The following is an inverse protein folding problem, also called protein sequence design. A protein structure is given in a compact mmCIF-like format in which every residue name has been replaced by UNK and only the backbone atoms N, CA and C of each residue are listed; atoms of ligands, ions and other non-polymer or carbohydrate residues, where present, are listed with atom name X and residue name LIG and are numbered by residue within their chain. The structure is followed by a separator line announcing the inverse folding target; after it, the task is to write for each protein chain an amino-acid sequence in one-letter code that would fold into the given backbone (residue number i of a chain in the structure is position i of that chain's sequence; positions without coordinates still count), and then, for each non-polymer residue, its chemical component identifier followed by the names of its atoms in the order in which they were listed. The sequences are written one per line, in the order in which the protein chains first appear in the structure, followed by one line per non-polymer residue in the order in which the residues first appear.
data_IF_493648646298
#
_entry.id   IF_493648646298
#
_cell.length_a   1.000
_cell.length_b   1.000
_cell.length_c   1.000
_cell.angle_alpha   90.00
_cell.angle_beta   90.00
_cell.angle_gamma   90.00
#
_symmetry.space_group_name_H-M   'P 1'
#
loop_
_entity.id
_entity.type
_entity.pdbx_description
1 polymer ?
#
# COMPACT_ATOMS: atom_id res chain seq x y z
N UNK A 1 10.34 -8.58 18.03
CA UNK A 1 10.64 -7.09 17.31
C UNK A 1 9.88 -6.02 17.93
N UNK A 2 9.89 -4.92 18.46
CA UNK A 2 9.24 -3.66 19.02
C UNK A 2 8.90 -2.73 17.24
N UNK A 3 7.88 -2.33 17.35
CA UNK A 3 7.09 -1.57 16.73
C UNK A 3 6.86 -0.30 17.04
N UNK A 4 6.74 0.69 16.74
CA UNK A 4 6.21 1.98 16.83
C UNK A 4 5.14 1.97 15.29
N UNK A 5 4.16 2.95 15.78
CA UNK A 5 3.17 3.29 14.60
C UNK A 5 2.90 5.11 15.27
N UNK A 6 2.72 5.71 13.85
CA UNK A 6 2.70 7.01 13.87
C UNK A 6 1.50 6.60 12.94
N UNK A 7 0.65 8.14 13.42
CA UNK A 7 -0.61 8.29 13.05
C UNK A 7 -1.60 7.41 14.17
N UNK A 8 -1.88 6.90 15.45
CA UNK A 8 -1.81 6.02 15.98
C UNK A 8 -3.10 6.08 16.57
N UNK A 9 -3.59 6.89 15.98
CA UNK A 9 -5.14 7.26 16.67
C UNK A 9 -6.21 7.40 15.30
N UNK A 10 -5.44 7.56 13.90
CA UNK A 10 -5.87 6.93 12.67
C UNK A 10 -6.95 5.53 12.40
N UNK A 11 -7.54 5.50 11.46
CA UNK A 11 -8.13 3.90 11.18
C UNK A 11 -7.16 2.77 11.29
N UNK A 12 -6.03 3.45 10.15
CA UNK A 12 -5.18 2.31 9.78
C UNK A 12 -3.96 2.02 10.88
N UNK A 13 -3.38 3.68 11.94
CA UNK A 13 -3.15 3.43 13.07
C UNK A 13 -3.67 1.87 14.03
N UNK A 14 -4.93 2.26 14.22
CA UNK A 14 -5.59 1.42 15.11
C UNK A 14 -5.08 -0.19 14.86
N UNK A 15 -6.23 -0.21 13.57
CA UNK A 15 -5.63 -1.33 13.10
C UNK A 15 -4.58 -1.99 13.04
N UNK A 16 -3.45 -1.34 12.64
CA UNK A 16 -2.00 -1.73 13.74
C UNK A 16 -1.95 -1.83 14.48
N UNK A 17 -2.37 -1.21 15.31
CA UNK A 17 -1.98 -1.62 16.85
C UNK A 17 -2.69 -2.83 17.19
N UNK A 18 -3.83 -3.17 16.88
CA UNK A 18 -4.49 -4.55 17.07
C UNK A 18 -3.97 -5.60 16.15
N UNK A 19 -3.57 -5.26 15.19
CA UNK A 19 -2.51 -6.64 14.20
C UNK A 19 -1.09 -6.82 15.16
N UNK A 20 -0.70 -5.84 15.66
CA UNK A 20 0.70 -5.90 16.89
C UNK A 20 0.20 -7.21 17.54
N UNK A 21 -1.06 -6.74 18.93
CA UNK A 21 -1.55 -7.35 19.79
C UNK A 21 -1.76 -8.62 19.63
N UNK A 22 -2.22 -8.71 18.46
CA UNK A 22 -2.82 -10.67 17.97
C UNK A 22 -1.25 -11.14 17.80
N UNK A 23 -0.31 -10.84 17.40
CA UNK A 23 0.72 -11.04 16.66
C UNK A 23 2.24 -11.81 18.25
N UNK A 24 2.35 -13.11 18.35
CA UNK A 24 2.96 -13.42 18.91
C UNK A 24 4.47 -12.73 19.07
N UNK A 25 4.85 -12.77 17.95
CA UNK A 25 6.38 -12.53 17.66
C UNK A 25 6.43 -10.81 18.15
N UNK A 26 6.01 -9.85 17.81
CA UNK A 26 5.87 -8.37 17.82
C UNK A 26 4.84 -7.92 19.01
N UNK A 27 5.79 -6.55 19.56
CA UNK A 27 5.37 -5.85 20.80
C UNK A 27 4.70 -4.60 19.97
N UNK A 28 3.91 -3.30 20.56
CA UNK A 28 3.76 -2.33 19.73
C UNK A 28 4.69 -2.12 21.48
N UNK A 29 6.08 -1.25 20.88
CA UNK A 29 6.58 -0.47 21.48
C UNK A 29 6.68 1.27 21.99
N UNK A 30 6.26 2.03 20.76
CA UNK A 30 5.63 3.65 20.75
C UNK A 30 4.26 3.79 20.02
N UNK A 31 3.25 4.74 20.40
CA UNK A 31 2.59 4.86 19.74
C UNK A 31 2.33 6.51 19.40
N UNK A 32 2.72 7.13 18.40
CA UNK A 32 3.00 8.69 18.13
C UNK A 32 1.34 8.83 17.00
N UNK A 33 1.13 10.21 17.49
CA UNK A 33 0.23 11.40 17.07
C UNK A 33 0.59 12.92 16.90
N UNK A 34 0.38 13.63 15.97
CA UNK A 34 0.75 15.30 15.76
C UNK A 34 0.65 15.48 17.01
N UNK A 35 1.26 16.90 17.27
CA UNK A 35 1.86 17.08 18.56
C UNK A 35 0.41 18.25 19.13
N UNK A 36 -0.98 18.38 17.69
CA UNK A 36 -2.22 18.98 18.52
C UNK A 36 -2.99 17.65 18.79
N UNK A 37 -3.12 16.55 18.75
CA UNK A 37 -3.96 15.57 19.04
C UNK A 37 -4.45 16.19 20.51
N UNK A 38 -5.80 15.90 20.69
CA UNK A 38 -6.06 15.18 21.86
C UNK A 38 -6.27 13.95 22.93
N UNK A 39 -5.75 13.35 21.90
CA UNK A 39 -5.13 11.52 22.42
C UNK A 39 -3.84 11.98 23.10
N UNK A 40 -2.99 12.72 23.34
CA UNK A 40 -1.66 12.78 23.44
C UNK A 40 -2.04 12.03 24.75
N UNK A 41 -1.39 11.18 25.47
CA UNK A 41 -1.20 11.02 26.89
C UNK A 41 -2.73 9.66 27.13
N UNK A 42 -3.54 9.00 26.07
CA UNK A 42 -3.75 8.41 26.05
C UNK A 42 -3.65 6.93 25.69
N UNK A 43 -3.97 5.59 26.52
CA UNK A 43 -3.46 4.46 25.91
C UNK A 43 -3.93 3.47 24.47
N UNK A 44 -2.98 3.43 24.22
CA UNK A 44 -3.02 2.79 22.40
C UNK A 44 -3.44 1.83 22.12
N UNK A 45 -3.51 1.31 23.40
CA UNK A 45 -4.06 -0.41 23.11
C UNK A 45 -5.90 -0.08 23.56
N UNK A 46 -6.47 0.72 24.64
CA UNK A 46 -7.29 1.58 24.97
C UNK A 46 -8.12 1.70 23.50
N UNK A 47 -7.24 2.56 22.84
CA UNK A 47 -7.69 3.37 21.58
C UNK A 47 -8.27 2.44 20.41
N UNK A 48 -7.41 1.50 20.26
CA UNK A 48 -7.36 0.75 19.46
C UNK A 48 -8.80 -0.58 19.56
N UNK A 49 -8.73 -0.61 20.65
CA UNK A 49 -10.43 -1.58 21.50
C UNK A 49 -9.74 -3.12 21.74
N UNK A 50 -7.98 -3.32 22.01
CA UNK A 50 -7.67 -4.03 22.71
C UNK A 50 -7.37 -4.66 24.33
N UNK A 51 -8.21 -3.83 24.80
CA UNK A 51 -7.85 -3.30 26.30
C UNK A 51 -6.75 -2.93 26.61
N UNK A 52 -5.57 -2.18 27.49
CA UNK A 52 -4.61 -1.93 28.37
C UNK A 52 -3.11 -1.81 27.79
N UNK A 53 -2.68 -1.54 26.91
CA UNK A 53 -1.37 -1.97 26.96
C UNK A 53 -0.06 -1.47 27.71
N UNK A 54 -0.30 -0.21 28.51
CA UNK A 54 0.64 0.45 28.65
C UNK A 54 1.50 1.48 27.84
N UNK A 55 1.23 1.71 26.93
CA UNK A 55 1.82 2.23 25.77
C UNK A 55 0.45 3.55 25.64
N UNK A 56 1.55 4.83 26.09
CA UNK A 56 0.58 6.19 26.20
C UNK A 56 1.15 6.94 24.58
N UNK A 57 0.03 7.15 23.80
CA UNK A 57 0.09 7.69 22.91
C UNK A 57 1.21 9.73 23.06
N UNK A 58 2.20 9.35 22.25
CA UNK A 58 3.12 10.65 22.36
C UNK A 58 3.36 11.65 21.17
N UNK A 59 3.68 12.48 21.45
CA UNK A 59 4.09 13.45 20.17
C UNK A 59 4.99 12.92 18.77
N UNK A 60 4.56 12.97 18.07
CA UNK A 60 5.49 12.43 17.01
C UNK A 60 6.76 13.45 16.98
N UNK A 61 6.99 14.96 17.12
CA UNK A 61 7.87 15.61 17.50
C UNK A 61 8.98 15.21 19.17
N UNK A 62 8.40 14.34 19.75
CA UNK A 62 9.27 13.73 21.05
C UNK A 62 9.10 12.00 20.70
N UNK A 63 10.00 11.28 19.64
CA UNK A 63 10.00 9.69 19.16
C UNK A 63 11.06 10.12 20.00
N UNK A 64 11.44 8.67 20.80
CA UNK A 64 12.33 7.77 21.28
C UNK A 64 12.91 6.74 20.71
N UNK A 65 14.04 6.57 19.93
CA UNK A 65 14.43 5.58 18.93
C UNK A 65 14.81 4.55 19.95
N UNK A 66 15.09 4.59 21.51
CA UNK A 66 15.08 3.36 21.87
C UNK A 66 14.08 2.64 22.37
N UNK A 67 12.60 3.14 22.04
CA UNK A 67 11.21 2.33 22.32
C UNK A 67 11.24 1.38 20.84
N UNK A 68 11.55 1.38 19.35
CA UNK A 68 10.89 0.69 18.62
C UNK A 68 12.34 0.42 17.88
N UNK A 69 12.74 -0.65 17.19
CA UNK A 69 13.30 -1.59 15.99
C UNK A 69 12.94 -0.96 14.63
N UNK A 70 11.66 -1.00 14.23
CA UNK A 70 10.79 -0.52 13.52
C UNK A 70 9.65 1.00 13.35
N UNK A 71 9.75 1.43 12.67
CA UNK A 71 8.52 2.60 12.54
C UNK A 71 7.30 2.13 11.45
N UNK A 72 6.27 2.29 11.44
CA UNK A 72 5.23 1.88 10.64
C UNK A 72 4.60 3.02 10.63
N UNK A 73 4.28 3.84 9.12
CA UNK A 73 3.70 4.97 8.67
C UNK A 73 2.83 5.12 7.64
N UNK A 74 1.40 4.99 8.15
CA UNK A 74 0.34 5.86 7.24
C UNK A 74 0.04 6.95 7.58
N UNK A 75 0.78 8.12 7.16
CA UNK A 75 0.58 9.30 7.62
C UNK A 75 0.28 10.27 6.46
N UNK A 76 0.44 11.37 6.22
CA UNK A 76 0.60 12.21 5.23
C UNK A 76 1.97 12.48 4.34
N UNK A 77 1.98 12.39 3.15
CA UNK A 77 3.59 12.74 2.68
C UNK A 77 4.88 13.64 3.54
N UNK A 78 4.45 15.04 3.86
CA UNK A 78 5.07 15.80 4.58
C UNK A 78 5.74 15.11 6.36
N UNK A 79 5.06 14.28 6.95
CA UNK A 79 5.37 13.90 8.37
C UNK A 79 5.96 12.52 7.74
N UNK A 80 5.54 11.57 6.69
CA UNK A 80 6.63 10.47 5.81
C UNK A 80 7.94 10.78 5.71
N UNK A 81 8.31 11.86 5.47
CA UNK A 81 9.39 12.64 5.00
C UNK A 81 10.12 12.65 6.60
N UNK A 82 9.81 13.25 7.36
CA UNK A 82 10.09 13.73 8.84
C UNK A 82 10.91 12.29 9.43
N UNK A 83 9.67 11.57 9.39
CA UNK A 83 9.74 9.95 9.68
C UNK A 83 10.93 8.70 8.87
N UNK A 84 11.19 9.76 7.86
CA UNK A 84 12.59 8.77 6.53
C UNK A 84 13.58 9.43 7.06
N UNK A 85 13.98 10.52 7.52
CA UNK A 85 15.04 11.13 7.99
C UNK A 85 15.43 10.95 9.77
N UNK A 86 14.55 11.07 10.46
CA UNK A 86 14.80 10.49 11.52
C UNK A 86 14.77 8.82 11.66
N UNK A 87 14.32 8.36 11.04
CA UNK A 87 14.70 6.68 10.71
C UNK A 87 16.01 6.36 10.50
N UNK A 88 16.54 7.07 9.36
CA UNK A 88 18.06 7.01 8.49
C UNK A 88 19.09 7.24 9.91
N UNK A 89 18.63 8.58 10.44
CA UNK A 89 19.75 9.53 11.74
C UNK A 89 19.68 8.57 12.62
N UNK A 90 18.51 7.41 13.22
CA UNK A 90 18.65 6.93 14.35
C UNK A 90 19.21 5.27 14.29
N UNK A 91 19.32 4.96 12.90
CA UNK A 91 19.55 3.78 12.28
C UNK A 91 18.06 3.06 12.76
N UNK A 92 16.94 3.16 12.73
CA UNK A 92 15.64 2.72 12.67
C UNK A 92 14.75 2.16 11.36
N UNK A 93 14.81 1.33 11.23
CA UNK A 93 13.76 1.00 9.87
C UNK A 93 12.32 1.65 9.70
N UNK A 94 11.68 1.77 8.57
CA UNK A 94 10.77 2.08 7.95
C UNK A 94 9.70 1.64 6.94
N UNK A 95 8.83 1.14 7.58
CA UNK A 95 7.77 1.03 6.35
C UNK A 95 6.52 2.02 6.31
N UNK A 96 6.29 2.64 5.19
CA UNK A 96 5.48 3.23 4.54
C UNK A 96 4.81 3.10 3.68
N UNK A 97 3.38 3.27 4.13
CA UNK A 97 2.14 3.06 3.61
C UNK A 97 1.38 4.01 3.14
N UNK A 98 2.06 5.01 3.34
CA UNK A 98 1.66 6.90 3.10
C UNK A 98 1.17 6.40 1.98
N UNK A 99 0.50 6.82 1.29
CA UNK A 99 0.32 7.55 -0.50
C UNK A 99 0.42 9.15 -0.81
N UNK A 100 0.79 9.08 -1.80
CA UNK A 100 0.97 10.66 -2.67
C UNK A 100 1.91 11.36 -2.36
N UNK A 101 2.95 10.79 -1.94
CA UNK A 101 4.37 11.28 -2.21
C UNK A 101 4.94 11.46 -3.33
N UNK A 102 5.27 12.73 -3.77
CA UNK A 102 6.03 13.26 -5.28
C UNK A 102 7.17 12.38 -5.61
N UNK A 103 7.29 13.33 -6.45
CA UNK A 103 9.09 12.82 -6.91
C UNK A 103 10.12 13.07 -6.40
N UNK A 104 10.17 14.11 -6.06
CA UNK A 104 10.76 14.58 -5.12
C UNK A 104 10.86 14.12 -3.29
N UNK A 105 9.75 14.01 -2.82
CA UNK A 105 9.71 12.90 -1.71
C UNK A 105 10.24 11.94 -1.93
N UNK A 106 9.77 10.88 -2.89
CA UNK A 106 10.74 9.88 -2.95
C UNK A 106 12.32 9.50 -3.81
N UNK A 107 12.69 10.78 -4.09
CA UNK A 107 14.14 10.68 -3.91
C UNK A 107 14.59 11.09 -2.94
N UNK A 108 14.04 12.26 -1.62
CA UNK A 108 14.04 12.13 -0.58
C UNK A 108 14.50 10.67 0.32
N UNK A 109 13.03 9.73 0.26
CA UNK A 109 13.23 8.84 0.85
C UNK A 109 14.35 8.14 0.05
N UNK A 110 14.72 7.23 -1.12
CA UNK A 110 15.87 6.75 -1.62
C UNK A 110 17.35 7.73 -0.82
N UNK A 111 16.98 8.69 -0.35
CA UNK A 111 18.33 9.31 -0.03
C UNK A 111 18.78 8.76 1.42
N UNK A 112 17.74 8.58 2.09
CA UNK A 112 17.17 8.02 3.66
C UNK A 112 17.52 6.56 3.90
N UNK A 113 16.98 5.87 2.73
CA UNK A 113 17.51 4.23 2.29
C UNK A 113 18.57 4.24 2.47
N UNK A 114 19.83 4.81 1.65
CA UNK A 114 20.89 4.85 1.92
C UNK A 114 21.78 4.69 3.24
N UNK A 115 20.96 4.99 4.64
CA UNK A 115 21.71 4.98 5.85
C UNK A 115 20.32 3.83 6.45
N UNK A 116 19.84 3.15 6.21
CA UNK A 116 18.51 2.56 6.84
C UNK A 116 17.75 1.93 6.56
N UNK A 117 16.93 0.35 6.07
CA UNK A 117 16.31 -0.33 5.70
C UNK A 117 14.69 0.51 5.31
N UNK A 118 14.09 0.89 4.58
CA UNK A 118 12.83 1.29 4.56
C UNK A 118 12.04 0.37 3.27
N UNK A 119 10.89 0.30 3.36
CA UNK A 119 9.89 -0.10 2.50
C UNK A 119 8.97 0.67 2.56
N UNK A 120 8.61 0.76 1.08
CA UNK A 120 7.91 2.26 0.68
C UNK A 120 6.95 1.27 0.01
N UNK A 121 6.04 0.97 -0.11
CA UNK A 121 4.85 0.93 -0.88
C UNK A 121 3.24 1.47 -1.28
N UNK A 122 2.87 1.60 -1.81
CA UNK A 122 1.22 2.71 -1.66
C UNK A 122 0.48 1.50 -1.80
N UNK A 123 0.56 -0.09 -1.59
CA UNK A 123 -0.62 -0.78 -1.39
C UNK A 123 0.17 -2.19 -0.70
N UNK A 124 -0.27 -2.04 1.29
CA UNK A 124 0.63 -3.09 1.76
C UNK A 124 0.00 -4.57 1.83
N UNK A 125 -1.61 -4.31 0.85
CA UNK A 125 -1.94 -5.79 0.47
C UNK A 125 -1.25 -6.49 0.06
N UNK A 126 -0.76 -8.26 0.52
CA UNK A 126 -0.21 -9.19 0.06
C UNK A 126 -0.71 -9.68 -0.87
N UNK A 127 -2.55 -9.41 -1.19
CA UNK A 127 -3.13 -10.04 -2.13
C UNK A 127 -2.80 -9.11 -3.61
N UNK A 128 -3.01 -7.61 -3.15
CA UNK A 128 -2.72 -7.31 -4.22
C UNK A 128 -1.49 -6.98 -4.91
N UNK A 129 -0.38 -7.36 -4.12
CA UNK A 129 1.23 -7.49 -4.91
C UNK A 129 1.18 -8.86 -5.47
N UNK A 130 0.81 -9.72 -4.90
CA UNK A 130 -0.03 -10.82 -5.75
C UNK A 130 -0.37 -10.84 -7.01
N UNK A 131 -1.51 -10.20 -7.14
CA UNK A 131 -2.17 -9.63 -8.12
C UNK A 131 -1.21 -8.89 -9.67
N UNK A 132 -0.72 -8.31 -8.86
CA UNK A 132 0.04 -7.28 -9.60
C UNK A 132 1.09 -8.32 -10.41
N UNK A 133 1.20 -8.93 -9.76
CA UNK A 133 2.29 -10.47 -10.28
C UNK A 133 1.85 -11.07 -11.38
N UNK A 134 0.65 -11.27 -11.45
CA UNK A 134 -0.50 -12.79 -12.25
C UNK A 134 -1.20 -11.56 -13.25
N UNK A 135 -0.97 -10.48 -13.29
CA UNK A 135 -1.38 -9.57 -14.17
C UNK A 135 -0.38 -9.50 -15.07
N UNK A 136 0.86 -8.85 -14.73
CA UNK A 136 2.30 -8.96 -15.15
C UNK A 136 2.41 -10.42 -16.46
N UNK A 137 2.12 -11.75 -16.01
CA UNK A 137 2.20 -13.05 -16.04
C UNK A 137 1.68 -12.91 -17.46
N UNK A 138 0.02 -12.74 -17.07
CA UNK A 138 -1.14 -12.98 -18.38
C UNK A 138 -0.89 -11.91 -19.23
N UNK A 139 -0.79 -11.44 -19.08
CA UNK A 139 -0.48 -9.80 -20.29
C UNK A 139 0.32 -10.27 -21.01
N UNK A 140 1.90 -10.86 -20.25
CA UNK A 140 2.73 -11.40 -21.30
C UNK A 140 2.53 -12.63 -21.79
N UNK A 141 1.45 -13.37 -21.49
CA UNK A 141 1.03 -15.05 -22.19
C UNK A 141 0.53 -14.65 -22.79
N UNK A 142 -0.92 -13.55 -22.84
CA UNK A 142 -1.84 -13.89 -23.65
C UNK A 142 -1.62 -12.53 -24.64
N UNK A 143 -0.92 -11.63 -24.73
CA UNK A 143 -0.09 -10.50 -25.37
C UNK A 143 -1.34 -9.17 -26.04
N UNK A 144 -1.86 -9.09 -27.78
CA UNK A 144 -2.43 -8.64 -27.69
C UNK A 144 -3.90 -9.58 -28.33
N UNK A 145 -4.18 -10.97 -28.27
CA UNK A 145 -5.22 -11.47 -28.79
C UNK A 145 -6.28 -11.04 -27.89
N UNK A 146 -5.82 -10.17 -26.40
CA UNK A 146 -7.22 -10.47 -25.44
C UNK A 146 -7.35 -8.86 -25.38
N UNK A 147 -9.09 -8.56 -25.21
CA UNK A 147 -8.91 -7.58 -25.09
C UNK A 147 -8.77 -7.50 -22.84
N UNK A 148 -8.57 -6.44 -22.83
CA UNK A 148 -7.92 -5.76 -21.25
C UNK A 148 -9.00 -4.91 -20.66
N UNK A 149 -9.51 -4.98 -19.48
CA UNK A 149 -10.62 -4.33 -18.95
C UNK A 149 -10.62 -4.12 -17.25
N UNK A 150 -9.80 -3.16 -16.77
CA UNK A 150 -10.17 -3.05 -15.36
C UNK A 150 -11.43 -2.59 -15.03
N UNK A 151 -11.42 -3.18 -13.65
CA UNK A 151 -13.47 -2.73 -12.79
C UNK A 151 -12.75 -3.06 -11.44
N UNK A 152 -13.54 -1.81 -10.87
CA UNK A 152 -13.22 -1.72 -9.85
C UNK A 152 -14.41 -1.03 -8.79
N UNK A 153 -14.42 -1.05 -8.02
CA UNK A 153 -15.62 -1.05 -6.70
C UNK A 153 -15.14 -0.46 -5.23
N UNK A 154 -15.57 0.55 -5.09
CA UNK A 154 -15.10 1.46 -3.88
C UNK A 154 -16.65 1.30 -2.97
N UNK A 155 -16.48 2.25 -1.63
CA UNK A 155 -17.32 2.71 -0.76
C UNK A 155 -17.63 4.22 -1.27
N UNK A 156 -18.76 4.48 -1.08
CA UNK A 156 -19.32 5.42 -1.87
C UNK A 156 -18.83 7.28 -1.54
N UNK A 157 -17.53 6.84 -0.54
CA UNK A 157 -16.82 8.48 0.02
C UNK A 157 -15.57 8.08 -0.62
N UNK A 158 -15.39 7.22 -1.40
CA UNK A 158 -13.96 6.91 -2.05
C UNK A 158 -13.78 8.79 -3.01
N UNK A 159 -12.89 9.46 -3.48
CA UNK A 159 -13.31 10.68 -4.39
C UNK A 159 -12.70 10.49 -5.30
N UNK A 160 -11.38 9.59 -5.44
CA UNK A 160 -10.66 9.45 -6.42
C UNK A 160 -11.47 7.98 -7.60
N UNK A 161 -11.11 8.73 -8.74
CA UNK A 161 -11.83 7.76 -9.72
C UNK A 161 -11.04 7.63 -11.16
N UNK A 162 -9.90 6.49 -11.76
CA UNK A 162 -10.03 5.29 -10.93
C UNK A 162 -9.32 5.29 -9.47
N UNK A 163 -9.23 4.10 -8.75
CA UNK A 163 -8.66 3.88 -7.58
C UNK A 163 -7.39 4.13 -7.95
N UNK A 164 -6.21 4.66 -7.09
CA UNK A 164 -5.10 4.58 -7.16
C UNK A 164 -4.32 3.04 -7.84
N UNK A 165 -4.97 1.98 -6.91
CA UNK A 165 -4.81 0.18 -7.32
C UNK A 165 -5.17 0.13 -8.34
N UNK A 166 -6.13 1.02 -9.38
CA UNK A 166 -6.59 0.66 -10.67
C UNK A 166 -5.86 0.93 -11.79
N UNK A 167 -5.48 1.98 -11.31
CA UNK A 167 -4.51 2.78 -12.44
C UNK A 167 -2.92 2.15 -12.33
N UNK A 168 -2.63 1.55 -10.68
CA UNK A 168 -1.25 0.99 -10.75
C UNK A 168 -1.71 -0.61 -11.67
N UNK A 169 -2.60 -0.92 -11.89
CA UNK A 169 -2.91 -2.23 -12.63
C UNK A 169 -2.55 -2.02 -13.91
N UNK A 170 -3.45 -0.34 -14.77
CA UNK A 170 -3.17 -0.82 -15.92
C UNK A 170 -1.90 -0.15 -16.55
N UNK A 171 -1.20 0.51 -15.22
CA UNK A 171 0.26 0.62 -16.06
C UNK A 171 0.93 -0.55 -15.99
N UNK A 172 0.66 -1.64 -15.16
CA UNK A 172 1.26 -2.89 -15.13
C UNK A 172 1.33 -3.90 -16.66
N UNK A 173 0.21 -3.43 -17.08
CA UNK A 173 -1.01 -4.43 -17.79
C UNK A 173 -0.26 -3.05 -19.37
N UNK A 174 -0.10 -2.19 -19.21
CA UNK A 174 0.30 -1.01 -20.28
C UNK A 174 2.27 -1.31 -20.43
N UNK A 175 2.55 -1.81 -19.50
CA UNK A 175 4.01 -2.23 -19.83
C UNK A 175 4.17 -3.20 -19.89
N UNK A 176 3.50 -4.26 -19.88
CA UNK A 176 3.94 -5.79 -20.09
C UNK A 176 3.39 -5.86 -21.44
N UNK A 177 2.21 -5.14 -22.10
CA UNK A 177 1.69 -5.03 -23.45
C UNK A 177 3.04 -4.01 -24.25
N UNK A 178 3.25 -3.56 -24.09
CA UNK A 178 4.35 -2.56 -24.89
C UNK A 178 3.40 -1.35 -24.90
N UNK A 179 2.48 -0.70 -24.47
CA UNK A 179 1.81 0.63 -24.45
C UNK A 179 1.99 1.19 -23.88
N UNK A 180 1.81 2.61 -23.95
CA UNK A 180 1.70 3.75 -23.24
C UNK A 180 0.33 4.13 -22.54
N UNK A 181 -0.33 3.61 -21.30
CA UNK A 181 -1.15 4.01 -20.80
C UNK A 181 -2.09 5.08 -20.59
N UNK A 182 -1.26 6.48 -20.86
CA UNK A 182 -1.81 7.71 -21.17
C UNK A 182 -2.14 7.89 -22.73
N UNK A 183 -1.95 7.61 -23.17
CA UNK A 183 -2.90 6.77 -24.67
C UNK A 183 -3.81 6.09 -25.33
N UNK A 184 -3.30 4.53 -24.47
CA UNK A 184 -4.87 3.96 -24.65
C UNK A 184 -5.51 3.64 -23.53
N UNK A 185 -5.57 4.43 -22.38
CA UNK A 185 -6.57 4.07 -21.32
C UNK A 185 -8.14 5.02 -21.76
N UNK A 186 -8.91 3.66 -21.66
CA UNK A 186 -10.74 4.72 -21.40
C UNK A 186 -11.01 4.23 -20.41
N UNK A 187 -11.66 5.75 -19.67
CA UNK A 187 -11.97 5.69 -18.44
C UNK A 187 -13.62 5.93 -18.75
N UNK A 188 -14.32 4.48 -19.14
CA UNK A 188 -15.57 4.78 -18.93
C UNK A 188 -16.04 4.98 -20.49
N UNK A 189 -17.55 4.24 -20.73
CA UNK A 189 -17.89 4.20 -21.87
C UNK A 189 -19.92 4.75 -21.70
N UNK A 190 -19.92 5.72 -22.52
CA UNK A 190 -21.45 5.85 -22.91
C UNK A 190 -21.47 6.35 -23.98
N UNK A 191 -23.27 5.85 -24.11
CA UNK A 191 -23.78 6.64 -25.88
C UNK A 191 -23.60 5.46 -26.52
N UNK A 192 -23.50 5.73 -28.09
CA UNK A 192 -22.59 5.10 -29.56
C UNK A 192 -21.38 5.12 -29.38
N UNK A 193 -20.51 4.58 -28.67
CA UNK A 193 -18.80 4.75 -28.68
C UNK A 193 -17.80 3.90 -29.65
N UNK A 194 -18.74 3.48 -31.16
CA UNK A 194 -17.75 2.63 -31.86
C UNK A 194 -17.58 1.33 -31.14
N UNK A 195 -16.76 0.33 -32.26
CA UNK A 195 -15.84 -0.70 -31.64
C UNK A 195 -14.91 -0.23 -30.60
N UNK A 196 -14.93 -1.27 -29.68
CA UNK A 196 -13.51 -1.03 -29.22
C UNK A 196 -12.08 -0.94 -30.20
N UNK A 197 -11.63 -0.18 -29.63
CA UNK A 197 -9.87 -0.77 -29.79
C UNK A 197 -9.29 -1.74 -29.66
N UNK A 198 -8.46 -2.58 -30.27
CA UNK A 198 -7.46 -3.46 -29.65
C UNK A 198 -6.65 -3.07 -28.73
N UNK A 199 -5.97 -1.81 -28.79
CA UNK A 199 -4.81 -1.79 -27.85
C UNK A 199 -5.46 -1.10 -26.59
N UNK A 200 -6.94 -0.59 -26.84
CA UNK A 200 -7.39 -0.13 -25.76
C UNK A 200 -7.32 -0.99 -24.11
N UNK A 201 -6.74 -0.24 -23.07
CA UNK A 201 -6.90 -0.61 -21.54
C UNK A 201 -8.07 -0.04 -21.18
N UNK A 202 -9.34 -0.45 -20.67
CA UNK A 202 -10.71 -0.21 -20.39
C UNK A 202 -10.73 0.27 -18.76
N UNK A 203 -11.43 1.03 -18.54
CA UNK A 203 -11.43 0.96 -16.95
C UNK A 203 -13.16 1.09 -16.62
N UNK A 204 -13.15 0.39 -15.82
CA UNK A 204 -14.92 0.37 -15.53
C UNK A 204 -14.77 1.16 -13.57
N UNK A 205 -15.70 2.29 -12.96
CA UNK A 205 -15.83 2.22 -11.74
C UNK A 205 -17.06 2.26 -10.72
N UNK A 206 -17.17 1.56 -10.04
CA UNK A 206 -18.18 1.85 -9.38
C UNK A 206 -18.21 2.66 -7.80
N UNK A 207 -18.99 3.34 -7.48
CA UNK A 207 -18.84 3.68 -5.72
C UNK A 207 -20.38 3.29 -5.21
N UNK A 208 -20.35 2.77 -4.50
CA UNK A 208 -21.66 1.81 -3.65
C UNK A 208 -21.37 1.55 -2.21
N UNK A 209 -22.41 1.92 -1.20
CA UNK A 209 -22.26 0.93 0.15
C UNK A 209 -20.92 1.27 0.83
N UNK A 210 -20.34 0.28 1.39
CA UNK A 210 -18.99 0.31 2.14
C UNK A 210 -18.29 -0.61 1.78
N UNK A 211 -17.74 -0.79 0.48
CA UNK A 211 -17.08 -1.32 -0.36
C UNK A 211 -15.75 -1.24 0.01
N UNK A 212 -15.15 -1.89 0.97
CA UNK A 212 -13.70 -1.59 1.32
C UNK A 212 -12.61 -1.37 -0.25
N UNK A 213 -13.03 -2.45 -1.00
CA UNK A 213 -11.86 -2.02 -2.34
C UNK A 213 -12.13 -3.32 -3.05
N UNK A 214 -12.78 -3.51 -4.42
CA UNK A 214 -12.65 -4.80 -5.03
C UNK A 214 -12.13 -4.25 -6.36
N UNK A 215 -11.15 -5.51 -6.79
CA UNK A 215 -10.61 -4.98 -8.24
C UNK A 215 -10.47 -5.80 -9.16
N UNK A 216 -11.02 -6.04 -10.21
CA UNK A 216 -11.27 -6.99 -11.43
C UNK A 216 -10.37 -6.98 -12.47
N UNK A 217 -9.80 -7.46 -13.19
CA UNK A 217 -9.19 -7.89 -14.79
C UNK A 217 -9.47 -8.56 -15.45
N UNK A 218 -10.13 -8.15 -16.21
CA UNK A 218 -10.70 -9.24 -17.72
C UNK A 218 -9.13 -8.96 -18.65
N UNK A 219 -9.43 -10.39 -19.35
CA UNK A 219 -8.66 -10.57 -20.13
C UNK A 219 -9.35 -11.27 -21.14
N UNK A 220 -9.81 -10.75 -21.74
CA UNK A 220 -11.45 -11.76 -22.81
C UNK A 220 -10.95 -11.78 -24.35
N UNK A 221 -10.67 -13.08 -24.67
CA UNK A 221 -10.46 -13.48 -25.92
C UNK A 221 -11.67 -13.99 -26.77
N UNK A 222 -11.24 -14.44 -28.13
CA UNK A 222 -12.67 -15.31 -28.58
C UNK A 222 -12.99 -16.71 -27.69
N UNK A 223 -14.22 -16.57 -27.71
CA UNK A 223 -14.42 -17.95 -26.71
C UNK A 223 -14.03 -17.76 -25.75
N UNK A 224 -13.45 -16.97 -25.10
CA UNK A 224 -12.47 -17.32 -23.87
C UNK A 224 -12.51 -16.46 -22.54
N UNK A 225 -12.61 -15.96 -21.65
CA UNK A 225 -11.89 -14.98 -21.19
C UNK A 225 -11.47 -15.38 -19.62
N UNK A 226 -10.28 -14.81 -18.75
CA UNK A 226 -9.64 -15.15 -17.66
C UNK A 226 -9.81 -13.64 -16.95
N UNK A 227 -10.42 -14.20 -15.74
CA UNK A 227 -10.56 -13.10 -14.33
C UNK A 227 -9.85 -13.13 -13.36
N UNK A 228 -8.90 -12.30 -12.98
CA UNK A 228 -8.20 -11.74 -12.15
C UNK A 228 -9.39 -10.61 -11.00
N UNK A 229 -9.45 -11.44 -10.07
CA UNK A 229 -9.82 -10.43 -8.84
C UNK A 229 -9.50 -10.74 -7.48
N UNK A 230 -9.53 -9.46 -6.44
CA UNK A 230 -8.86 -9.35 -5.48
C UNK A 230 -10.14 -8.21 -4.84
N UNK A 231 -10.54 -9.07 -3.55
CA UNK A 231 -11.54 -8.35 -2.95
C UNK A 231 -10.94 -7.90 -1.80
N UNK A 232 -10.88 -6.60 -1.30
CA UNK A 232 -10.17 -6.21 0.69
C UNK A 232 -12.02 -6.48 1.33
N UNK A 233 -12.08 -7.11 2.31
CA UNK A 233 -13.21 -7.00 3.14
C UNK A 233 -13.11 -6.27 4.47
N UNK A 234 -11.94 -5.59 5.13
CA UNK A 234 -11.27 -5.21 5.89
C UNK A 234 -9.80 -4.26 5.75
N UNK A 235 -9.61 -3.88 6.34
CA UNK A 235 -8.53 -2.78 6.54
C UNK A 235 -7.35 -3.85 7.05
N UNK A 236 -7.58 -4.80 7.96
CA UNK A 236 -6.65 -5.62 8.61
C UNK A 236 -5.86 -6.24 7.56
N UNK A 237 -5.91 -6.44 6.38
CA UNK A 237 -5.00 -7.01 5.33
C UNK A 237 -3.72 -6.38 4.97
N UNK A 238 -4.00 -5.43 5.13
CA UNK A 238 -3.00 -3.64 5.11
C UNK A 238 -2.21 -3.65 5.91
N UNK A 239 -2.77 -3.93 7.04
CA UNK A 239 -1.96 -4.41 8.56
C UNK A 239 -0.96 -5.16 8.40
N UNK A 240 -1.27 -6.39 8.39
CA UNK A 240 -1.34 -7.57 8.10
C UNK A 240 0.83 -7.98 7.35
N UNK A 241 -0.09 -7.27 5.85
CA UNK A 241 1.34 -6.80 5.34
C UNK A 241 2.37 -5.62 5.62
N UNK A 242 1.61 -5.05 6.39
CA UNK A 242 3.09 -3.58 6.65
C UNK A 242 4.03 -4.83 7.75
N UNK A 243 2.77 -5.53 9.13
CA UNK A 243 3.77 -6.53 9.75
C UNK A 243 4.54 -7.69 9.22
N UNK A 244 4.27 -7.69 7.97
CA UNK A 244 4.90 -8.30 7.24
C UNK A 244 6.02 -8.09 6.44
N UNK A 245 5.79 -6.72 5.89
CA UNK A 245 7.40 -5.94 6.00
C UNK A 245 8.06 -5.36 6.45
N UNK A 246 7.51 -5.15 7.97
CA UNK A 246 8.72 -5.09 8.64
C UNK A 246 9.76 -6.28 9.57
N UNK A 247 8.65 -7.86 9.29
CA UNK A 247 9.33 -8.69 9.25
C UNK A 247 10.29 -8.89 8.28
N UNK A 248 10.27 -8.61 7.30
CA UNK A 248 11.54 -8.46 6.01
C UNK A 248 12.40 -7.56 6.20
N UNK A 249 12.01 -6.62 6.48
CA UNK A 249 13.11 -5.22 7.20
C UNK A 249 14.20 -5.95 7.93
N UNK A 250 13.45 -6.37 9.34
CA UNK A 250 14.33 -7.08 10.05
C UNK A 250 15.87 -7.73 9.51
N UNK A 251 16.08 -8.04 8.53
CA UNK A 251 16.76 -9.03 7.93
C UNK A 251 17.55 -8.21 6.95
N UNK A 252 17.08 -6.63 6.52
CA UNK A 252 17.79 -5.61 5.73
C UNK A 252 18.82 -4.93 7.05
N UNK A 253 20.12 -4.56 6.22
CA UNK A 253 20.66 -3.89 6.82
C UNK A 253 20.35 -2.39 6.36
N UNK A 254 20.18 -2.14 5.02
CA UNK A 254 19.84 -0.93 4.80
C UNK A 254 19.32 -0.77 3.35
N UNK A 255 18.77 -0.12 2.52
CA UNK A 255 17.97 -0.07 1.20
C UNK A 255 16.55 0.49 1.29
N UNK A 256 16.74 0.48 -0.64
CA UNK A 256 15.10 0.61 -0.73
C UNK A 256 14.01 -0.07 -1.09
N UNK A 257 13.25 -0.51 -0.50
CA UNK A 257 12.30 -1.71 -0.60
C UNK A 257 11.12 -1.71 -1.04
N UNK A 258 10.32 -2.60 -1.50
CA UNK A 258 8.78 -2.79 -1.50
C UNK A 258 7.96 -4.15 -1.10
N UNK A 259 6.78 -3.91 -1.32
CA UNK A 259 6.13 -5.47 -1.47
C UNK A 259 6.45 -6.71 -2.44
N UNK A 260 7.04 -6.19 -3.89
CA UNK A 260 7.40 -7.55 -4.51
C UNK A 260 9.00 -7.81 -4.05
N UNK A 261 9.59 -7.13 -3.04
CA UNK A 261 11.00 -7.53 -2.35
C UNK A 261 10.58 -8.65 -1.49
N UNK A 262 9.47 -7.99 -0.81
CA UNK A 262 8.82 -8.95 0.59
C UNK A 262 7.81 -10.35 0.16
N UNK A 263 7.45 -10.40 -1.06
CA UNK A 263 7.29 -11.42 -1.68
C UNK A 263 8.27 -12.29 -2.40
N UNK A 264 9.33 -12.22 -2.43
CA UNK A 264 10.34 -12.60 -3.50
C UNK A 264 10.33 -12.61 -5.17
N UNK A 265 9.73 -11.66 -5.51
CA UNK A 265 9.35 -11.35 -6.54
C UNK A 265 10.32 -10.18 -7.15
N UNK A 266 11.25 -9.60 -6.54
CA UNK A 266 12.10 -8.59 -6.72
C UNK A 266 12.97 -9.08 -7.67
N UNK A 267 13.45 -9.53 -8.26
CA UNK A 267 14.72 -10.05 -9.02
C UNK A 267 14.40 -10.73 -10.70
N UNK A 268 12.95 -11.32 -11.00
CA UNK A 268 13.05 -12.60 -11.44
C UNK A 268 11.86 -11.77 -12.77
N UNK A 269 12.37 -10.13 -12.96
CA UNK A 269 12.03 -9.93 -14.58
C UNK A 269 13.06 -9.16 -14.85
N UNK A 270 14.10 -9.18 -15.87
CA UNK A 270 14.80 -8.99 -16.96
C UNK A 270 14.03 -9.57 -17.72
#
# INVERSE_FOLDING_TARGET
MRLAVTGAAGRMGRTLIQAIHEADDLALGAAFERADSSLIGADAGELAGVGRLEVPIRSAGAMDPSLFDTLIDFTAPAATLVNAEFCATHGRQLVIGTTGIDVAGRAQIAVAAERTAILHSPNMSVGVNLVFRLLEIAAQVLGDEVDVEVIEAHHRHKVDAPSGTAVRMGDILARALGRDLSKVAVYGREGMTGARARDTIGFATVRAGDIVGDHTVLFAGAGERIEITHRAHSRLNFAQGALRAARFLKKQERGLYDMQDVLGFGDRLQ
#
